data_IF_229899499637
#
_entry.id   IF_229899499637
#
_cell.length_a   1.000
_cell.length_b   1.000
_cell.length_c   1.000
_cell.angle_alpha   90.00
_cell.angle_beta   90.00
_cell.angle_gamma   90.00
#
_symmetry.space_group_name_H-M   'P 1'
#
loop_
_entity.id
_entity.type
_entity.pdbx_description
1 polymer ?
#
# COMPACT_ATOMS: atom_id res chain seq x y z
N UNK A 1 -6.84 -23.46 43.36
CA UNK A 1 -8.39 -22.72 43.07
C UNK A 1 -8.32 -21.48 43.15
N UNK A 2 -8.10 -20.30 42.89
CA UNK A 2 -8.48 -19.79 41.17
C UNK A 2 -7.97 -18.68 41.00
N UNK A 3 -7.47 -18.26 40.07
CA UNK A 3 -6.77 -18.21 38.70
C UNK A 3 -6.36 -17.24 38.43
N UNK A 4 -5.17 -17.58 37.15
CA UNK A 4 -4.68 -16.57 36.69
C UNK A 4 -5.52 -15.78 35.37
N UNK A 5 -6.19 -14.49 35.48
CA UNK A 5 -6.38 -14.03 33.98
C UNK A 5 -4.69 -13.69 32.96
N UNK A 6 -4.11 -14.20 32.48
CA UNK A 6 -3.69 -13.51 31.59
C UNK A 6 -3.20 -12.67 31.28
N UNK A 7 -1.67 -12.34 31.70
CA UNK A 7 -1.07 -10.84 31.64
C UNK A 7 -0.96 -10.34 30.09
N UNK A 8 -1.63 -8.85 29.87
CA UNK A 8 -1.92 -8.59 28.93
C UNK A 8 -0.27 -8.07 28.30
N UNK A 9 -0.14 -8.55 27.44
CA UNK A 9 0.66 -8.46 26.60
C UNK A 9 0.41 -7.49 25.32
N UNK A 10 0.92 -6.59 25.46
CA UNK A 10 1.80 -5.94 24.19
C UNK A 10 0.78 -5.02 23.46
N UNK A 11 0.35 -3.55 24.17
CA UNK A 11 0.53 -2.24 23.73
C UNK A 11 1.62 -1.92 23.45
N UNK A 12 2.12 -1.94 22.17
CA UNK A 12 3.06 -1.37 21.43
C UNK A 12 2.29 -0.99 20.53
N UNK A 13 2.62 0.27 20.38
CA UNK A 13 2.11 1.41 18.79
C UNK A 13 2.39 0.87 18.14
N UNK A 14 1.19 0.03 17.22
CA UNK A 14 1.64 -0.30 15.66
C UNK A 14 1.84 0.19 14.91
N UNK A 15 3.00 0.36 14.63
CA UNK A 15 4.18 1.19 13.04
C UNK A 15 4.39 0.27 12.32
N UNK A 16 3.38 0.06 11.62
CA UNK A 16 3.20 -1.03 10.70
C UNK A 16 4.45 -0.68 9.44
N UNK A 17 5.34 -1.72 9.13
CA UNK A 17 6.49 -1.85 8.01
C UNK A 17 5.93 -1.31 6.54
N UNK A 18 6.61 -0.70 5.84
CA UNK A 18 6.43 -0.24 4.52
C UNK A 18 7.39 -0.34 4.06
N UNK A 19 7.11 -1.18 2.83
CA UNK A 19 8.09 -0.91 1.32
C UNK A 19 8.10 0.07 0.75
N UNK A 20 8.78 0.67 0.62
CA UNK A 20 9.23 2.02 -0.18
C UNK A 20 10.20 2.16 -0.94
N UNK A 21 10.44 2.47 -2.61
CA UNK A 21 11.20 2.83 -3.21
C UNK A 21 12.33 3.77 -2.82
N UNK A 22 13.62 3.06 -2.94
CA UNK A 22 14.72 4.04 -2.66
C UNK A 22 14.61 5.56 -3.42
N UNK A 23 14.21 5.37 -4.49
CA UNK A 23 14.42 6.88 -4.77
C UNK A 23 13.03 8.17 -4.30
N UNK A 24 11.89 7.46 -3.64
CA UNK A 24 11.08 8.23 -2.98
C UNK A 24 11.68 8.23 -1.38
N UNK A 25 12.24 7.32 -0.91
CA UNK A 25 12.88 7.41 0.31
C UNK A 25 14.16 8.75 0.21
N UNK A 26 15.05 8.54 -0.68
CA UNK A 26 16.07 10.02 -0.68
C UNK A 26 15.23 11.20 -1.35
N UNK A 27 14.57 10.77 -1.58
CA UNK A 27 13.64 12.31 -2.01
C UNK A 27 13.94 12.81 -3.42
N UNK A 28 14.16 11.96 -4.33
CA UNK A 28 13.98 12.32 -5.79
C UNK A 28 13.15 12.09 -6.25
N UNK A 29 11.99 11.26 -5.90
CA UNK A 29 10.79 11.09 -6.59
C UNK A 29 9.33 11.26 -5.09
N UNK A 30 8.47 11.62 -5.82
CA UNK A 30 7.28 11.63 -5.12
C UNK A 30 6.71 10.50 -4.91
N UNK A 31 5.78 10.41 -3.85
CA UNK A 31 5.03 9.00 -3.42
C UNK A 31 3.47 8.88 -4.63
N UNK A 32 3.40 8.64 -5.74
CA UNK A 32 2.63 8.30 -6.79
C UNK A 32 2.30 7.30 -6.93
N UNK A 33 1.55 6.08 -6.17
CA UNK A 33 1.26 5.02 -5.73
C UNK A 33 1.33 4.52 -4.06
N UNK A 34 0.20 4.12 -3.70
CA UNK A 34 0.05 3.42 -2.64
C UNK A 34 -0.45 2.26 -2.12
N UNK A 35 0.03 1.28 -2.17
CA UNK A 35 -0.79 -0.41 -1.21
C UNK A 35 -0.80 -0.74 -0.25
N UNK A 36 -1.70 -1.10 0.18
CA UNK A 36 -2.42 -1.72 1.47
C UNK A 36 -2.58 -2.81 0.63
N UNK A 37 -1.99 -3.96 1.21
CA UNK A 37 -2.13 -5.45 0.44
C UNK A 37 -3.09 -5.78 1.82
N UNK A 38 -3.83 -7.70 1.01
CA UNK A 38 -4.45 -8.23 2.22
C UNK A 38 -4.14 -8.86 3.27
N UNK A 39 -2.41 -9.17 3.30
CA UNK A 39 -1.60 -9.38 4.47
C UNK A 39 -1.49 -8.14 5.33
N UNK A 40 -1.49 -6.68 5.01
CA UNK A 40 -2.01 -5.39 6.35
C UNK A 40 -0.53 -4.58 5.37
N UNK A 41 0.62 -5.04 4.70
CA UNK A 41 1.69 -4.33 4.62
C UNK A 41 1.44 -3.36 3.19
N UNK A 42 2.03 -2.23 3.90
CA UNK A 42 1.91 -1.35 2.92
C UNK A 42 3.44 -1.15 2.14
N UNK A 43 2.80 -0.31 0.62
CA UNK A 43 3.78 -0.04 -0.29
C UNK A 43 3.94 1.43 -0.86
N UNK A 44 4.52 2.02 -0.94
CA UNK A 44 5.02 3.37 -1.09
C UNK A 44 6.20 3.29 -2.34
N UNK A 45 5.74 3.92 -3.75
CA UNK A 45 6.27 3.83 -4.89
C UNK A 45 6.33 4.88 -5.70
N UNK A 46 7.40 5.54 -6.13
CA UNK A 46 7.10 6.86 -7.44
C UNK A 46 7.20 6.15 -8.93
N UNK A 47 7.68 7.23 -9.60
CA UNK A 47 7.67 7.31 -11.20
C UNK A 47 8.32 6.18 -11.58
N UNK A 48 9.84 6.05 -11.00
CA UNK A 48 10.67 4.55 -11.39
C UNK A 48 10.22 3.11 -10.95
N UNK A 49 8.96 3.00 -10.36
CA UNK A 49 8.60 1.86 -9.95
C UNK A 49 9.19 0.96 -9.19
N UNK A 50 8.84 0.11 -8.52
CA UNK A 50 9.44 -1.18 -7.51
C UNK A 50 9.80 -2.61 -8.30
N UNK A 51 11.03 -2.78 -7.32
CA UNK A 51 11.74 -4.14 -7.87
C UNK A 51 12.71 -4.16 -6.19
N UNK A 52 13.45 -5.71 -6.96
CA UNK A 52 14.31 -6.46 -5.63
C UNK A 52 15.34 -5.20 -5.32
N UNK A 53 15.50 -4.54 -6.30
CA UNK A 53 17.62 -4.10 -6.54
C UNK A 53 16.62 -2.63 -5.50
N UNK A 54 15.57 -1.60 -5.79
CA UNK A 54 15.44 -0.60 -5.04
C UNK A 54 14.28 -0.26 -3.75
N UNK A 55 14.04 -1.79 -3.57
CA UNK A 55 13.08 -1.90 -2.32
C UNK A 55 13.73 -1.67 -1.16
N UNK A 56 13.08 -0.13 -0.23
CA UNK A 56 13.33 -0.54 1.03
C UNK A 56 12.40 -0.87 2.10
N UNK A 57 12.59 -0.55 3.67
CA UNK A 57 11.60 -0.63 4.56
C UNK A 57 11.83 0.29 5.46
N UNK A 58 10.72 1.07 6.03
CA UNK A 58 10.81 2.00 6.77
C UNK A 58 9.04 2.05 7.74
N UNK A 59 9.30 2.56 8.55
CA UNK A 59 8.23 2.21 9.51
C UNK A 59 7.19 3.12 8.88
N UNK A 60 5.72 3.39 8.72
CA UNK A 60 4.34 4.10 8.21
C UNK A 60 4.55 5.40 9.33
N UNK A 61 5.12 5.67 10.55
CA UNK A 61 5.55 6.45 11.06
C UNK A 61 6.76 7.58 10.02
N UNK A 62 7.65 7.01 9.82
CA UNK A 62 8.81 7.62 9.18
C UNK A 62 8.33 7.98 7.95
N UNK A 63 7.22 7.49 6.79
CA UNK A 63 6.85 7.84 5.81
C UNK A 63 5.95 8.39 6.20
N UNK A 64 5.19 8.96 6.40
CA UNK A 64 4.39 10.20 7.15
C UNK A 64 4.89 11.26 7.13
N UNK A 65 6.00 10.94 7.83
CA UNK A 65 6.68 12.35 8.08
C UNK A 65 7.44 12.75 7.34
N UNK A 66 7.96 12.24 6.02
CA UNK A 66 8.42 12.41 4.82
C UNK A 66 7.79 13.08 3.96
N UNK A 67 6.34 12.30 4.02
CA UNK A 67 5.08 13.04 2.67
C UNK A 67 3.61 13.27 3.65
N UNK A 68 4.21 14.66 3.47
CA UNK A 68 2.70 14.56 4.51
C UNK A 68 1.45 14.68 3.72
N UNK A 69 1.14 14.34 2.38
CA UNK A 69 0.32 14.39 1.79
C UNK A 69 -0.53 13.06 1.69
N UNK A 70 0.25 11.86 2.17
CA UNK A 70 0.11 10.49 3.42
C UNK A 70 -1.20 10.69 4.16
N UNK A 71 -1.18 11.62 5.14
CA UNK A 71 -2.41 12.59 5.75
C UNK A 71 -3.79 12.70 4.86
N UNK A 72 -3.61 12.25 3.95
CA UNK A 72 -4.96 12.06 3.12
C UNK A 72 -5.68 10.47 2.87
N UNK A 73 -4.84 9.42 3.74
CA UNK A 73 -5.13 8.42 2.93
C UNK A 73 -5.29 7.73 4.95
N UNK A 74 -5.07 7.97 6.05
CA UNK A 74 -5.26 7.27 6.90
C UNK A 74 -6.13 6.21 7.12
N UNK A 75 -7.16 6.18 6.18
CA UNK A 75 -8.39 4.71 6.61
C UNK A 75 -8.22 4.06 4.74
N UNK A 76 -7.26 3.91 4.29
CA UNK A 76 -6.81 3.03 3.41
C UNK A 76 -6.82 1.82 3.46
N UNK A 77 -7.97 0.89 3.19
CA UNK A 77 -8.10 -0.08 3.62
C UNK A 77 -7.29 -1.16 3.20
N UNK A 78 -7.36 -2.29 4.16
CA UNK A 78 -6.25 -3.16 3.14
C UNK A 78 -7.15 -3.91 1.91
N UNK A 79 -6.14 -4.44 1.17
CA UNK A 79 -7.31 -4.96 -0.24
C UNK A 79 -7.65 -3.59 -1.46
N UNK A 80 -6.91 -2.31 -0.76
CA UNK A 80 -7.02 -0.95 -1.78
C UNK A 80 -5.85 -0.66 -2.28
N UNK A 81 -5.79 0.26 -2.94
CA UNK A 81 -4.58 1.47 -3.28
C UNK A 81 -5.00 2.54 -3.96
N UNK A 82 -3.81 3.38 -3.67
CA UNK A 82 -4.05 4.96 -4.05
C UNK A 82 -3.27 5.41 -5.35
N UNK A 83 -3.45 6.26 -6.09
CA UNK A 83 -2.70 6.78 -6.85
C UNK A 83 -2.62 8.37 -7.24
N UNK A 84 -1.74 9.14 -7.86
CA UNK A 84 -2.10 10.24 -7.80
C UNK A 84 -1.12 10.47 -9.45
N UNK A 85 -1.12 11.51 -9.82
CA UNK A 85 -0.85 12.27 -10.89
C UNK A 85 0.98 12.71 -10.94
N UNK A 86 0.82 13.50 -9.61
CA UNK A 86 2.06 14.01 -9.08
C UNK A 86 2.10 13.93 -7.49
N UNK A 87 2.85 15.21 -7.33
CA UNK A 87 2.86 15.38 -5.58
C UNK A 87 2.05 16.15 -5.10
N UNK A 88 1.21 17.43 -5.55
CA UNK A 88 -0.14 18.15 -5.51
C UNK A 88 -1.54 17.74 -6.20
N UNK A 89 -1.70 16.74 -6.61
CA UNK A 89 -2.87 15.89 -7.19
C UNK A 89 -3.32 15.14 -6.17
N UNK A 90 -4.57 15.49 -5.62
CA UNK A 90 -5.69 14.42 -5.06
C UNK A 90 -5.07 12.95 -5.19
N UNK A 91 -5.15 12.36 -4.15
CA UNK A 91 -5.57 10.93 -4.18
C UNK A 91 -6.71 10.05 -4.72
N UNK A 92 -6.58 9.30 -6.15
CA UNK A 92 -7.80 8.28 -6.41
C UNK A 92 -7.18 7.17 -5.92
N UNK A 93 -8.68 6.63 -5.35
CA UNK A 93 -8.41 5.54 -4.31
C UNK A 93 -9.14 4.57 -5.43
N UNK A 94 -8.67 3.19 -5.35
CA UNK A 94 -9.18 2.07 -5.98
C UNK A 94 -9.42 0.48 -4.96
N UNK A 95 -10.06 -0.29 -5.31
CA UNK A 95 -10.05 -1.68 -5.02
C UNK A 95 -9.12 -2.21 -5.69
N UNK A 96 -8.06 -2.82 -5.37
CA UNK A 96 -7.29 -4.07 -5.38
C UNK A 96 -8.18 -5.43 -6.08
N UNK A 97 -8.59 -5.38 -7.28
CA UNK A 97 -9.12 -6.69 -7.87
C UNK A 97 -8.67 -8.23 -7.48
N UNK A 98 -9.73 -9.23 -7.56
CA UNK A 98 -9.49 -10.58 -7.01
C UNK A 98 -8.57 -10.83 -5.77
N UNK A 99 -8.83 -10.16 -4.91
CA UNK A 99 -9.01 -9.96 -3.38
C UNK A 99 -9.52 -10.44 -2.32
N UNK A 100 -10.76 -10.53 -3.12
CA UNK A 100 -12.04 -11.54 -1.94
C UNK A 100 -11.55 -12.97 -1.87
N UNK A 101 -10.93 -13.43 -0.77
CA UNK A 101 -10.78 -14.88 -0.58
C UNK A 101 -12.39 -15.13 -0.84
N UNK A 102 -12.63 -15.98 -1.51
CA UNK A 102 -14.13 -16.57 -1.55
C UNK A 102 -15.08 -15.34 -2.11
N UNK A 103 -14.84 -15.11 -3.44
CA UNK A 103 -16.06 -14.52 -4.39
C UNK A 103 -16.52 -15.44 -5.12
N UNK A 104 -17.54 -16.29 -4.73
CA UNK A 104 -18.24 -16.89 -5.53
C UNK A 104 -19.32 -16.54 -6.34
N UNK A 105 -19.42 -15.66 -6.89
CA UNK A 105 -20.43 -14.65 -7.22
C UNK A 105 -19.26 -14.29 -8.44
N UNK A 106 -18.26 -13.79 -8.93
CA UNK A 106 -17.26 -13.27 -9.11
C UNK A 106 -17.77 -11.40 -9.61
N UNK A 107 -18.08 -11.11 -8.70
CA UNK A 107 -18.53 -9.64 -8.46
C UNK A 107 -17.17 -8.65 -8.44
N UNK A 108 -15.85 -9.11 -7.88
CA UNK A 108 -14.55 -8.51 -8.14
C UNK A 108 -13.40 -8.62 -9.07
N UNK A 109 -14.11 -8.61 -10.29
CA UNK A 109 -13.61 -8.74 -11.59
C UNK A 109 -12.78 -8.10 -12.29
N UNK A 110 -13.17 -7.18 -11.21
CA UNK A 110 -11.34 -5.75 -11.64
C UNK A 110 -11.05 -5.08 -12.91
N UNK A 111 -12.46 -5.12 -14.35
CA UNK A 111 -12.15 -4.83 -15.38
C UNK A 111 -13.36 -4.12 -15.30
N UNK A 112 -13.74 -3.18 -15.63
CA UNK A 112 -14.57 -2.74 -17.10
C UNK A 112 -13.58 -2.02 -17.89
N UNK A 113 -13.68 -2.06 -18.99
CA UNK A 113 -13.02 -2.99 -20.37
C UNK A 113 -11.74 -1.52 -20.72
N UNK A 114 -11.87 -0.73 -20.08
CA UNK A 114 -11.24 0.71 -20.18
C UNK A 114 -10.13 1.51 -18.83
N UNK A 115 -9.87 0.83 -17.77
CA UNK A 115 -9.34 1.10 -17.06
C UNK A 115 -7.77 1.20 -17.15
N UNK A 116 -6.82 2.61 -17.75
CA UNK A 116 -5.47 2.10 -17.57
C UNK A 116 -4.22 1.85 -16.75
N UNK A 117 -5.13 2.52 -15.31
CA UNK A 117 -4.68 1.74 -13.92
C UNK A 117 -4.32 0.71 -13.67
N UNK A 118 -5.15 -0.46 -14.35
CA UNK A 118 -5.10 -1.94 -13.94
C UNK A 118 -4.28 -2.51 -14.78
N UNK A 119 -3.90 -2.09 -16.09
CA UNK A 119 -3.20 -2.21 -16.95
C UNK A 119 -1.55 -2.15 -16.41
N UNK A 120 -1.25 -0.95 -15.77
CA UNK A 120 -0.26 -0.63 -15.55
C UNK A 120 0.07 -1.81 -14.20
N UNK A 121 -0.92 -1.82 -13.28
CA UNK A 121 -0.55 -2.34 -11.85
C UNK A 121 -0.16 -4.01 -12.35
N UNK A 122 -0.84 -4.82 -13.53
CA UNK A 122 -0.12 -6.32 -13.92
C UNK A 122 0.94 -5.94 -14.62
N UNK A 123 1.37 -4.75 -15.00
CA UNK A 123 2.62 -4.50 -15.34
C UNK A 123 3.56 -4.56 -14.49
N UNK A 124 3.27 -3.76 -13.28
CA UNK A 124 4.45 -3.78 -12.23
C UNK A 124 4.50 -5.00 -11.46
N UNK A 125 3.56 -5.64 -11.27
CA UNK A 125 3.57 -7.14 -10.20
C UNK A 125 3.98 -8.06 -11.12
N UNK A 126 3.87 -8.24 -12.18
CA UNK A 126 5.33 -9.09 -13.32
C UNK A 126 6.57 -8.82 -13.35
N UNK A 127 6.90 -7.54 -12.70
CA UNK A 127 8.27 -7.19 -12.88
C UNK A 127 8.62 -7.94 -11.56
N UNK A 128 8.47 -8.28 -10.72
CA UNK A 128 8.47 -8.50 -9.11
C UNK A 128 8.83 -9.71 -9.21
N UNK A 129 8.77 -10.62 -9.52
CA UNK A 129 8.63 -12.35 -9.52
C UNK A 129 9.90 -12.81 -10.16
#
# INVERSE_FOLDING_TARGET
MTGNPMESSGDLPHNPAVFITRQVLDGEEPILAVYHDAGGDWQFIGATGGNDENGRTISLENAMNMDPALRQLPDLPPTFYAVRKDAISAWKRHRIPGTLKDDPWGLDSGVTANDPAGSLLKTILRKLR
#
